data_IF_116094025211
#
_entry.id   IF_116094025211
#
_cell.length_a   1.000
_cell.length_b   1.000
_cell.length_c   1.000
_cell.angle_alpha   90.00
_cell.angle_beta   90.00
_cell.angle_gamma   90.00
#
_symmetry.space_group_name_H-M   'P 1'
#
loop_
_entity.id
_entity.type
_entity.pdbx_description
1 polymer ?
#
# COMPACT_ATOMS: atom_id res chain seq x y z
N UNK A 1 17.86 32.23 69.13
CA UNK A 1 18.52 32.20 67.57
C UNK A 1 18.72 31.29 66.91
N UNK A 2 17.52 30.46 67.11
CA UNK A 2 17.48 28.85 66.27
C UNK A 2 15.76 28.77 65.35
N UNK A 3 15.01 29.60 64.94
CA UNK A 3 13.85 29.50 64.44
C UNK A 3 13.72 30.55 62.98
N UNK A 4 14.12 30.74 62.59
CA UNK A 4 14.37 31.68 61.60
C UNK A 4 14.79 30.81 60.20
N UNK A 5 15.18 29.89 60.21
CA UNK A 5 16.57 28.98 59.19
C UNK A 5 15.36 27.84 58.61
N UNK A 6 14.80 27.62 59.39
CA UNK A 6 13.98 25.99 58.74
C UNK A 6 12.71 25.83 57.82
N UNK A 7 12.06 27.64 57.63
CA UNK A 7 11.58 27.88 56.79
C UNK A 7 11.88 28.41 54.97
N UNK A 8 13.02 28.93 54.96
CA UNK A 8 13.82 28.96 54.12
C UNK A 8 13.72 28.09 53.13
N UNK A 9 14.75 27.31 54.59
CA UNK A 9 15.65 26.04 53.34
C UNK A 9 14.15 24.88 52.87
N UNK A 10 12.92 25.09 53.85
CA UNK A 10 11.73 24.19 53.45
C UNK A 10 11.28 24.71 51.39
N UNK A 11 11.46 26.04 51.89
CA UNK A 11 10.43 27.00 50.85
C UNK A 11 11.46 26.59 49.33
N UNK A 12 12.87 26.35 49.40
CA UNK A 12 14.02 26.25 48.41
C UNK A 12 13.72 25.01 48.14
N UNK A 13 13.66 23.99 48.49
CA UNK A 13 13.40 22.25 48.61
C UNK A 13 12.08 22.22 47.51
N UNK A 14 11.10 23.06 48.17
CA UNK A 14 9.67 22.35 47.11
C UNK A 14 9.90 23.78 45.50
N UNK A 15 10.64 24.54 45.51
CA UNK A 15 11.09 24.93 44.45
C UNK A 15 11.85 23.86 43.66
N UNK A 16 12.52 23.84 44.12
CA UNK A 16 13.58 22.74 43.62
C UNK A 16 12.88 21.46 42.63
N UNK A 17 11.77 20.90 43.25
CA UNK A 17 11.33 20.02 43.00
C UNK A 17 9.97 20.11 41.91
N UNK A 18 9.82 21.58 41.87
CA UNK A 18 8.46 22.11 40.58
C UNK A 18 9.29 21.98 39.68
N UNK A 19 10.63 22.52 39.11
CA UNK A 19 11.29 22.79 38.07
C UNK A 19 11.92 21.34 37.50
N UNK A 20 11.51 20.23 38.16
CA UNK A 20 12.54 18.44 37.66
C UNK A 20 10.88 18.25 37.38
N UNK A 21 9.93 18.52 37.25
CA UNK A 21 8.43 18.20 37.12
C UNK A 21 8.18 18.42 35.63
N UNK A 22 9.05 19.97 35.39
CA UNK A 22 7.80 20.32 34.17
C UNK A 22 8.99 19.65 32.73
N UNK A 23 10.39 18.25 32.89
CA UNK A 23 10.86 18.34 31.91
C UNK A 23 9.85 16.54 31.61
N UNK A 24 9.22 15.90 32.29
CA UNK A 24 7.80 14.77 31.34
C UNK A 24 7.43 15.53 30.95
N UNK A 25 6.32 16.32 29.98
CA UNK A 25 5.86 16.51 29.05
C UNK A 25 7.00 16.67 27.68
N UNK A 26 7.74 15.48 27.19
CA UNK A 26 8.15 15.45 25.96
C UNK A 26 6.70 15.10 24.87
N UNK A 27 6.60 16.11 24.75
CA UNK A 27 5.58 16.31 23.04
C UNK A 27 5.95 15.45 22.47
N UNK A 28 5.39 14.06 22.10
CA UNK A 28 5.36 13.14 20.99
C UNK A 28 4.83 13.93 19.42
N UNK A 29 5.97 14.85 19.31
CA UNK A 29 5.48 14.74 17.89
C UNK A 29 6.10 14.09 16.94
N UNK A 30 5.30 13.42 16.76
CA UNK A 30 4.91 12.69 15.44
C UNK A 30 6.18 13.30 14.03
N UNK A 31 7.50 13.14 14.21
CA UNK A 31 8.40 13.15 12.98
C UNK A 31 7.65 12.68 11.80
N UNK A 32 7.11 13.06 10.93
CA UNK A 32 6.80 12.58 9.38
C UNK A 32 7.99 13.06 8.78
N UNK A 33 9.40 12.46 8.57
CA UNK A 33 10.13 12.44 7.47
C UNK A 33 9.77 11.43 6.03
N UNK A 34 10.01 12.37 5.26
CA UNK A 34 9.09 12.25 3.88
C UNK A 34 10.78 11.73 3.18
N UNK A 35 11.26 10.72 2.57
CA UNK A 35 12.10 10.55 2.26
C UNK A 35 12.59 10.60 0.37
N UNK A 36 11.87 11.40 -0.29
CA UNK A 36 11.95 11.70 -1.55
C UNK A 36 11.81 12.89 -2.04
N UNK A 37 11.53 14.13 -2.06
CA UNK A 37 11.69 14.85 -2.72
C UNK A 37 12.47 15.84 -3.90
N UNK A 38 12.75 14.87 -4.64
CA UNK A 38 13.29 15.22 -5.73
C UNK A 38 12.55 15.35 -6.64
N UNK A 39 13.07 17.09 -7.36
CA UNK A 39 12.27 18.03 -7.75
C UNK A 39 11.31 17.93 -9.26
N UNK A 40 10.31 18.26 -9.67
CA UNK A 40 9.40 18.09 -10.86
C UNK A 40 8.30 17.06 -11.13
N UNK A 41 7.28 16.86 -10.10
CA UNK A 41 6.11 16.09 -10.48
C UNK A 41 5.18 16.97 -9.74
N UNK A 42 3.96 17.81 -10.74
CA UNK A 42 3.00 18.50 -10.00
C UNK A 42 1.82 17.13 -9.92
N UNK A 43 2.22 15.86 -9.32
CA UNK A 43 1.03 15.23 -8.74
C UNK A 43 1.22 15.34 -7.10
N UNK A 44 0.03 15.34 -6.70
CA UNK A 44 -0.08 16.10 -4.91
C UNK A 44 -0.58 14.07 -4.52
N UNK A 45 -0.55 13.01 -5.44
CA UNK A 45 -0.66 11.60 -5.04
C UNK A 45 0.18 10.47 -4.95
N UNK A 46 0.26 10.10 -4.19
CA UNK A 46 1.06 9.37 -3.42
C UNK A 46 1.64 8.20 -4.12
N UNK A 47 0.64 7.77 -5.15
CA UNK A 47 0.47 6.44 -5.98
C UNK A 47 -0.44 7.12 -7.15
N UNK A 48 0.80 6.88 -8.67
CA UNK A 48 -0.38 7.34 -9.62
C UNK A 48 -0.44 5.76 -10.52
N UNK A 49 -1.47 5.76 -11.48
CA UNK A 49 -1.51 4.63 -11.92
C UNK A 49 -2.35 5.29 -13.13
N UNK A 50 -1.76 4.93 -14.27
CA UNK A 50 -2.21 5.02 -15.59
C UNK A 50 -2.24 3.50 -16.72
N UNK A 51 -3.47 3.40 -16.87
CA UNK A 51 -3.41 2.96 -18.52
C UNK A 51 -2.95 2.98 -20.28
N UNK A 52 -1.82 2.78 -20.26
CA UNK A 52 -1.08 2.87 -21.20
C UNK A 52 -1.79 2.56 -22.55
N UNK A 53 -2.36 1.20 -22.66
CA UNK A 53 -3.11 0.55 -23.77
C UNK A 53 -4.31 -0.30 -23.00
N UNK A 54 -5.28 -0.73 -23.74
CA UNK A 54 -6.35 -1.13 -23.28
C UNK A 54 -7.02 -2.03 -23.94
N UNK A 55 -6.84 -2.99 -25.26
CA UNK A 55 -8.32 -3.47 -25.86
C UNK A 55 -8.70 -4.90 -25.50
N UNK A 56 -9.23 -6.30 -26.48
CA UNK A 56 -9.61 -7.48 -26.43
C UNK A 56 -8.87 -8.30 -25.85
N UNK A 57 -7.74 -7.91 -26.16
CA UNK A 57 -6.18 -9.05 -26.04
C UNK A 57 -5.51 -8.74 -24.76
N UNK A 58 -5.10 -7.39 -24.70
CA UNK A 58 -4.08 -7.05 -23.59
C UNK A 58 -4.17 -5.47 -23.11
N UNK A 59 -3.96 -5.42 -22.07
CA UNK A 59 -3.91 -4.35 -21.25
C UNK A 59 -2.64 -3.55 -20.60
N UNK A 60 -2.15 -2.64 -20.69
CA UNK A 60 -1.07 -2.32 -20.20
C UNK A 60 -0.95 -1.60 -18.91
N UNK A 61 -0.48 -1.58 -18.32
CA UNK A 61 -0.84 -0.60 -16.87
C UNK A 61 0.63 -0.69 -16.35
N UNK A 62 0.74 0.94 -16.08
CA UNK A 62 2.03 1.78 -15.35
C UNK A 62 1.45 2.36 -13.67
N UNK A 63 2.53 1.96 -12.99
CA UNK A 63 2.40 2.25 -12.06
C UNK A 63 3.58 3.18 -11.66
N UNK A 64 3.18 4.25 -10.82
CA UNK A 64 4.06 5.00 -10.46
C UNK A 64 4.00 5.70 -8.71
N UNK A 65 4.84 5.28 -7.77
CA UNK A 65 5.03 5.60 -6.51
C UNK A 65 5.87 7.05 -6.75
N UNK A 66 5.31 7.83 -6.26
CA UNK A 66 5.87 9.16 -6.41
C UNK A 66 6.42 9.54 -4.90
N UNK A 67 5.73 9.08 -3.50
CA UNK A 67 6.35 9.75 -2.08
C UNK A 67 5.50 8.68 -1.78
N UNK A 68 6.09 8.54 -0.46
CA UNK A 68 5.38 7.48 0.97
C UNK A 68 6.48 8.10 2.09
N UNK A 69 5.71 7.53 3.51
CA UNK A 69 6.15 8.22 4.29
C UNK A 69 6.82 7.11 5.73
N UNK A 70 7.56 7.22 6.53
CA UNK A 70 7.27 6.26 7.28
C UNK A 70 6.79 6.69 9.00
N UNK A 71 6.54 5.78 9.68
CA UNK A 71 6.39 6.59 10.91
C UNK A 71 6.84 5.12 11.91
N UNK A 72 7.64 6.22 13.00
CA UNK A 72 8.50 5.41 14.28
C UNK A 72 7.51 4.45 15.01
N UNK A 73 7.62 3.28 14.96
CA UNK A 73 7.34 2.06 16.42
C UNK A 73 8.28 2.14 17.00
N UNK A 74 7.75 1.68 18.62
CA UNK A 74 8.46 1.40 19.77
C UNK A 74 8.14 -0.45 19.62
N UNK A 75 8.71 -1.76 19.59
CA UNK A 75 8.27 -2.62 19.87
C UNK A 75 9.61 -3.63 20.14
N UNK A 76 9.25 -3.87 21.78
CA UNK A 76 10.49 -4.75 22.49
C UNK A 76 11.43 -3.90 22.72
N UNK A 77 11.62 -2.38 23.31
CA UNK A 77 12.68 -1.63 22.95
C UNK A 77 13.27 -1.32 21.51
N UNK A 78 13.03 -2.07 20.62
CA UNK A 78 13.54 -1.65 19.18
C UNK A 78 12.79 -0.80 18.50
N UNK A 79 13.61 -0.17 17.80
CA UNK A 79 12.72 1.15 16.95
C UNK A 79 12.20 0.16 15.76
N UNK A 80 11.00 0.12 14.96
CA UNK A 80 10.84 -0.34 13.71
C UNK A 80 10.10 0.78 12.68
N UNK A 81 9.84 0.50 12.04
CA UNK A 81 8.85 1.51 11.16
C UNK A 81 7.96 0.81 10.37
N UNK A 82 6.71 1.84 10.49
CA UNK A 82 5.41 1.41 9.47
C UNK A 82 5.88 2.05 8.16
N UNK A 83 5.39 1.78 6.81
CA UNK A 83 5.23 2.66 5.85
C UNK A 83 3.97 2.65 5.31
N UNK A 84 3.72 4.21 5.25
CA UNK A 84 1.89 4.86 4.75
C UNK A 84 2.81 5.21 3.56
N UNK A 85 1.53 5.32 2.50
CA UNK A 85 1.48 5.68 1.26
C UNK A 85 0.04 5.79 0.70
N UNK A 86 -0.29 6.35 0.51
CA UNK A 86 -1.65 7.02 -0.20
C UNK A 86 -2.09 6.15 -0.98
N UNK A 87 -3.44 5.62 -1.23
CA UNK A 87 -3.83 4.67 -2.54
C UNK A 87 -3.58 3.80 -2.63
N UNK A 88 -2.71 2.87 -1.23
CA UNK A 88 -2.59 1.54 -1.12
C UNK A 88 -3.58 0.99 -0.25
N UNK A 89 -3.43 -0.61 -0.22
CA UNK A 89 -3.73 -1.30 1.05
C UNK A 89 -2.86 -2.24 1.90
N UNK A 90 -3.34 -2.29 2.82
CA UNK A 90 -2.35 -3.33 3.89
C UNK A 90 -2.65 -4.92 4.00
N UNK A 91 -1.65 -5.76 3.86
CA UNK A 91 -2.16 -7.27 4.32
C UNK A 91 -1.91 -7.31 5.37
N UNK A 92 -3.50 -8.12 5.71
CA UNK A 92 -3.58 -8.58 7.05
C UNK A 92 -3.18 -9.77 7.73
N UNK A 93 -1.73 -10.30 7.01
CA UNK A 93 -1.06 -11.39 7.84
C UNK A 93 -0.27 -11.27 8.88
N UNK A 94 -0.60 -11.79 9.70
CA UNK A 94 -0.27 -11.31 11.23
C UNK A 94 0.70 -11.83 11.42
N UNK A 95 2.26 -11.43 11.96
CA UNK A 95 3.72 -10.98 11.88
C UNK A 95 3.89 -10.91 11.13
N UNK A 96 3.63 -11.02 9.37
CA UNK A 96 4.88 -10.89 8.15
C UNK A 96 5.21 -9.08 8.39
N UNK A 97 5.74 -8.80 7.79
CA UNK A 97 6.39 -7.37 7.80
C UNK A 97 5.39 -6.42 6.79
N UNK A 98 4.60 -5.35 7.84
CA UNK A 98 3.84 -4.39 7.14
C UNK A 98 4.45 -3.87 6.13
N UNK A 99 3.81 -3.79 5.08
CA UNK A 99 4.27 -3.40 3.80
C UNK A 99 2.74 -3.02 2.74
N UNK A 100 2.61 -1.79 2.41
CA UNK A 100 1.61 -1.25 1.41
C UNK A 100 1.44 -2.39 0.32
N UNK A 101 0.55 -2.12 -0.70
CA UNK A 101 0.34 -2.95 -1.56
C UNK A 101 -0.47 -1.80 -2.39
N UNK A 102 -0.33 -1.75 -3.73
CA UNK A 102 -1.27 -1.17 -4.76
C UNK A 102 -2.21 -2.28 -5.69
N UNK A 103 -3.88 -2.03 -5.37
CA UNK A 103 -4.88 -2.51 -5.63
C UNK A 103 -5.29 -1.86 -7.23
N UNK A 104 -5.67 -2.88 -8.13
CA UNK A 104 -6.48 -1.53 -9.25
C UNK A 104 -7.32 -3.08 -9.56
N UNK A 105 -8.54 -2.66 -9.98
CA UNK A 105 -9.22 -3.61 -10.60
C UNK A 105 -9.61 -2.97 -12.37
N UNK A 106 -8.71 -4.28 -13.37
CA UNK A 106 -9.19 -4.14 -14.35
C UNK A 106 -10.39 -4.98 -15.30
N UNK A 107 -11.01 -4.51 -16.01
CA UNK A 107 -12.27 -5.81 -16.84
C UNK A 107 -10.76 -6.24 -17.64
N UNK A 108 -11.43 -7.50 -17.92
CA UNK A 108 -11.22 -8.32 -18.84
C UNK A 108 -12.07 -9.13 -20.15
N UNK A 109 -11.85 -9.85 -20.96
CA UNK A 109 -13.25 -10.58 -21.77
C UNK A 109 -13.56 -11.71 -21.05
N UNK A 110 -14.81 -11.56 -21.34
CA UNK A 110 -15.82 -12.76 -20.82
C UNK A 110 -15.12 -13.98 -20.70
N UNK A 111 -14.59 -14.57 -21.39
CA UNK A 111 -14.54 -15.99 -21.23
C UNK A 111 -12.63 -16.02 -21.58
N UNK A 112 -11.81 -15.08 -21.49
CA UNK A 112 -10.20 -15.15 -21.56
C UNK A 112 -9.98 -15.69 -20.53
N UNK A 113 -8.58 -16.44 -20.11
CA UNK A 113 -7.77 -17.03 -19.43
C UNK A 113 -6.31 -15.73 -19.58
N UNK A 114 -6.25 -15.03 -18.46
CA UNK A 114 -5.31 -14.04 -18.74
C UNK A 114 -4.08 -14.47 -17.92
N UNK A 115 -2.71 -13.86 -18.30
CA UNK A 115 -1.38 -14.05 -17.86
C UNK A 115 -0.95 -12.59 -17.45
N UNK A 116 -0.28 -12.65 -16.99
CA UNK A 116 0.80 -11.31 -16.29
C UNK A 116 1.79 -11.40 -16.11
N UNK A 117 2.55 -10.25 -17.03
CA UNK A 117 3.85 -9.99 -17.37
C UNK A 117 4.37 -8.73 -16.97
N UNK A 118 5.32 -8.68 -16.27
CA UNK A 118 6.54 -7.26 -15.93
C UNK A 118 7.26 -6.94 -16.68
N UNK A 119 6.89 -5.80 -17.82
CA UNK A 119 7.27 -5.38 -18.77
C UNK A 119 8.85 -4.83 -18.06
N UNK A 120 8.77 -3.75 -16.84
CA UNK A 120 9.64 -2.83 -16.81
C UNK A 120 9.47 -2.85 -15.27
N UNK A 121 10.31 -2.70 -14.32
CA UNK A 121 10.65 -2.30 -13.14
C UNK A 121 11.97 -1.27 -12.51
N UNK A 122 11.72 -0.44 -12.11
CA UNK A 122 12.88 0.49 -11.29
C UNK A 122 12.83 0.14 -9.84
N UNK A 123 13.93 0.61 -9.25
CA UNK A 123 13.52 0.08 -7.83
C UNK A 123 14.88 0.84 -6.69
N UNK A 124 14.52 1.41 -5.66
CA UNK A 124 15.51 1.71 -4.94
C UNK A 124 15.42 0.85 -3.55
N UNK A 125 17.10 0.51 -2.84
CA UNK A 125 16.79 -0.12 -1.76
C UNK A 125 17.65 1.12 -1.04
N UNK A 126 16.53 0.83 0.34
CA UNK A 126 17.02 1.97 1.17
C UNK A 126 17.78 0.69 2.59
N UNK A 127 18.54 1.38 2.97
CA UNK A 127 19.33 -0.12 4.13
C UNK A 127 18.82 0.82 5.72
N UNK A 128 18.66 -0.73 6.47
CA UNK A 128 18.77 -0.46 7.73
C UNK A 128 17.24 0.15 8.20
N UNK A 129 16.12 -0.07 7.81
CA UNK A 129 14.92 0.37 8.25
C UNK A 129 14.35 -1.27 8.75
N UNK A 130 14.29 -1.49 9.84
CA UNK A 130 13.41 -2.32 10.25
C UNK A 130 12.14 -2.11 9.97
N UNK A 131 10.83 -2.85 9.64
CA UNK A 131 10.11 -3.03 8.94
C UNK A 131 8.99 -3.74 10.69
N UNK A 132 8.00 -2.89 10.55
CA UNK A 132 7.38 -3.17 11.82
C UNK A 132 6.14 -4.43 10.84
N UNK A 133 6.11 -5.67 12.00
CA UNK A 133 5.08 -6.61 11.85
C UNK A 133 3.54 -6.43 11.74
N UNK A 134 2.63 -6.52 10.79
CA UNK A 134 1.84 -6.76 11.01
C UNK A 134 0.89 -7.04 12.58
N UNK A 135 -0.41 -6.52 12.71
CA UNK A 135 -1.09 -6.94 13.63
C UNK A 135 -2.28 -8.06 12.99
N UNK A 136 -2.59 -8.04 11.75
CA UNK A 136 -3.46 -8.89 11.55
C UNK A 136 -4.74 -8.37 11.28
N UNK A 137 -5.68 -9.31 11.11
CA UNK A 137 -7.40 -9.03 11.35
C UNK A 137 -7.63 -8.34 12.85
N UNK A 138 -7.87 -7.19 13.07
CA UNK A 138 -8.22 -6.95 13.92
C UNK A 138 -9.41 -6.83 14.44
N UNK A 139 -10.51 -7.46 15.06
CA UNK A 139 -11.98 -6.97 15.25
C UNK A 139 -12.32 -5.87 15.61
N UNK A 140 -13.29 -5.44 15.84
CA UNK A 140 -13.99 -4.29 15.71
C UNK A 140 -14.05 -3.98 17.59
N UNK A 141 -14.62 -4.80 18.66
CA UNK A 141 -14.61 -5.03 19.85
C UNK A 141 -13.13 -4.94 20.55
N UNK A 142 -11.73 -5.00 19.32
CA UNK A 142 -10.52 -4.82 20.63
C UNK A 142 -9.91 -3.28 20.29
N UNK A 143 -9.39 -2.86 21.52
CA UNK A 143 -8.63 -1.74 20.57
C UNK A 143 -7.22 -2.03 19.97
N UNK A 144 -7.16 -1.41 18.59
CA UNK A 144 -6.10 -1.85 18.31
C UNK A 144 -4.47 -1.58 19.19
N UNK A 145 -4.38 -0.58 20.27
CA UNK A 145 -3.18 -0.48 20.38
C UNK A 145 -2.83 -1.28 21.55
N UNK A 146 -4.04 -1.88 22.22
CA UNK A 146 -3.88 -3.12 23.03
C UNK A 146 -3.03 -4.53 22.60
N UNK A 147 -3.47 -4.74 21.27
CA UNK A 147 -2.68 -5.68 20.60
C UNK A 147 -0.98 -5.42 20.56
N UNK A 148 -0.42 -6.32 21.01
CA UNK A 148 1.05 -6.23 20.90
C UNK A 148 1.34 -6.90 19.64
N UNK A 149 2.32 -6.23 19.02
CA UNK A 149 3.01 -6.67 17.90
C UNK A 149 3.88 -7.91 17.95
N UNK A 150 3.95 -9.23 17.13
CA UNK A 150 4.39 -10.15 16.87
C UNK A 150 5.49 -10.06 16.23
N UNK A 151 6.63 -10.94 16.17
CA UNK A 151 7.54 -10.95 14.54
C UNK A 151 6.99 -12.51 14.44
N UNK A 152 6.50 -12.93 12.96
CA UNK A 152 6.32 -14.01 12.43
C UNK A 152 7.56 -14.45 11.76
N UNK A 153 7.48 -15.59 10.97
CA UNK A 153 8.51 -16.76 10.80
C UNK A 153 9.14 -15.82 9.45
N UNK A 154 8.69 -14.80 8.81
CA UNK A 154 9.01 -14.13 7.48
C UNK A 154 10.05 -13.62 7.81
N UNK A 155 10.55 -13.01 9.42
CA UNK A 155 11.63 -12.22 9.57
C UNK A 155 12.86 -12.91 10.10
N UNK A 156 12.74 -14.58 9.71
CA UNK A 156 13.35 -15.14 10.04
C UNK A 156 14.11 -15.60 8.31
N UNK A 157 13.21 -14.93 7.28
CA UNK A 157 13.89 -15.29 5.57
C UNK A 157 14.72 -14.55 5.85
N UNK A 158 16.15 -14.82 4.57
CA UNK A 158 16.81 -14.67 4.02
C UNK A 158 16.23 -13.44 2.55
N UNK A 159 15.30 -13.71 2.38
CA UNK A 159 14.47 -13.40 0.97
C UNK A 159 13.46 -12.15 1.42
N UNK A 160 13.39 -11.20 0.00
CA UNK A 160 12.12 -10.21 0.31
C UNK A 160 11.01 -10.87 0.34
N UNK A 161 9.59 -10.31 1.54
CA UNK A 161 8.81 -10.08 1.28
C UNK A 161 8.12 -8.62 1.33
N UNK A 162 6.70 -9.48 0.68
CA UNK A 162 6.36 -10.78 -0.54
C UNK A 162 7.45 -10.60 -1.44
N UNK A 163 7.31 -11.90 -1.77
CA UNK A 163 8.21 -12.06 -2.71
C UNK A 163 8.02 -12.11 -4.74
N UNK A 164 6.73 -11.94 -4.19
CA UNK A 164 6.26 -11.89 -5.92
C UNK A 164 6.10 -9.96 -6.15
N UNK A 165 6.30 -9.76 -7.76
CA UNK A 165 6.10 -8.12 -7.24
C UNK A 165 4.67 -8.14 -7.75
N UNK A 166 4.40 -8.89 -8.44
CA UNK A 166 2.97 -8.44 -8.87
C UNK A 166 1.90 -9.74 -9.07
N UNK A 167 0.82 -9.21 -8.86
CA UNK A 167 0.37 -10.79 -8.30
C UNK A 167 -1.65 -10.55 -9.12
N UNK A 168 -2.25 -11.64 -9.59
CA UNK A 168 -3.78 -10.92 -9.89
C UNK A 168 -4.72 -11.98 -8.91
N UNK A 169 -5.60 -11.47 -8.60
CA UNK A 169 -6.52 -12.48 -8.00
C UNK A 169 -7.66 -13.07 -8.85
N UNK A 170 -8.40 -14.21 -8.38
CA UNK A 170 -9.16 -14.72 -9.42
C UNK A 170 -10.16 -13.81 -9.80
N UNK A 171 -10.52 -14.09 -11.36
CA UNK A 171 -11.83 -12.94 -11.41
C UNK A 171 -12.91 -13.29 -11.14
N UNK A 172 -13.93 -12.36 -11.11
CA UNK A 172 -14.71 -11.76 -10.54
C UNK A 172 -16.02 -11.00 -11.37
N UNK A 173 -17.22 -11.63 -11.39
CA UNK A 173 -18.43 -10.66 -12.28
C UNK A 173 -19.20 -9.59 -11.13
N UNK A 174 -19.26 -8.41 -11.88
CA UNK A 174 -19.84 -7.23 -11.52
C UNK A 174 -20.54 -7.12 -12.72
N UNK A 175 -21.92 -7.20 -12.46
CA UNK A 175 -23.14 -7.51 -13.20
C UNK A 175 -23.01 -7.81 -14.42
N UNK A 176 -22.39 -7.03 -15.61
CA UNK A 176 -22.20 -6.87 -16.96
C UNK A 176 -20.88 -7.15 -17.05
N UNK A 177 -19.71 -6.76 -16.31
CA UNK A 177 -18.52 -7.07 -16.62
C UNK A 177 -17.67 -8.06 -15.92
N UNK A 178 -16.92 -8.59 -16.32
CA UNK A 178 -15.92 -9.49 -15.98
C UNK A 178 -14.20 -8.91 -15.30
N UNK A 179 -14.20 -8.89 -14.23
CA UNK A 179 -12.84 -8.07 -14.11
C UNK A 179 -11.69 -9.19 -12.97
N UNK A 180 -10.88 -8.69 -13.19
CA UNK A 180 -10.07 -9.05 -11.52
C UNK A 180 -9.65 -7.80 -11.26
N UNK A 181 -8.27 -7.75 -9.94
CA UNK A 181 -7.45 -7.45 -9.05
C UNK A 181 -6.24 -7.53 -9.43
N UNK A 182 -5.63 -6.66 -10.04
CA UNK A 182 -4.05 -5.97 -9.87
C UNK A 182 -3.63 -6.09 -8.74
N UNK A 183 -2.54 -6.47 -8.45
CA UNK A 183 -1.95 -6.74 -7.16
C UNK A 183 -0.38 -6.05 -7.21
N UNK A 184 -0.32 -5.22 -6.76
CA UNK A 184 1.45 -4.77 -7.15
C UNK A 184 2.41 -4.59 -5.97
N UNK A 185 3.15 -5.29 -5.50
CA UNK A 185 3.71 -5.26 -4.03
C UNK A 185 5.15 -4.30 -4.26
N UNK A 186 4.87 -3.20 -4.38
CA UNK A 186 5.54 -2.09 -4.83
C UNK A 186 6.69 -2.12 -3.67
N UNK A 187 6.64 -2.49 -2.08
CA UNK A 187 7.71 -1.92 -1.00
C UNK A 187 7.80 -3.57 -0.86
N UNK A 188 8.95 -4.14 -0.93
CA UNK A 188 9.32 -6.02 -0.32
C UNK A 188 10.65 -5.02 0.55
N UNK A 189 10.61 -6.54 1.54
CA UNK A 189 11.56 -5.92 2.98
C UNK A 189 12.11 -7.43 3.10
N UNK A 190 13.49 -7.28 2.94
CA UNK A 190 14.54 -8.52 3.61
C UNK A 190 14.63 -7.98 5.09
N UNK A 191 13.91 -9.16 5.67
CA UNK A 191 14.77 -8.97 7.14
C UNK A 191 16.15 -8.99 7.35
N UNK A 192 16.74 -9.76 7.48
CA UNK A 192 18.18 -10.30 7.55
C UNK A 192 19.01 -8.94 7.45
N UNK A 193 18.74 -7.95 6.23
CA UNK A 193 20.03 -7.19 6.24
C UNK A 193 18.94 -5.38 6.36
N UNK A 194 17.74 -5.65 7.22
CA UNK A 194 17.04 -4.79 7.36
C UNK A 194 16.64 -3.63 5.86
N UNK A 195 16.80 -3.93 4.64
CA UNK A 195 16.65 -3.44 3.22
C UNK A 195 15.35 -3.61 2.87
N UNK A 196 14.65 -2.35 2.75
CA UNK A 196 13.32 -1.82 2.28
C UNK A 196 13.73 -1.81 0.53
N UNK A 197 12.81 -2.18 -0.29
CA UNK A 197 13.16 -2.36 -1.36
C UNK A 197 11.72 -1.24 -1.85
N UNK A 198 11.84 -0.54 -2.74
CA UNK A 198 10.77 0.77 -2.84
C UNK A 198 10.85 0.40 -4.59
N UNK A 199 9.80 0.19 -5.30
CA UNK A 199 9.53 0.07 -6.76
C UNK A 199 9.06 1.51 -6.72
N UNK A 200 9.82 2.46 -7.98
CA UNK A 200 9.24 3.56 -7.98
C UNK A 200 8.56 3.75 -8.97
N UNK A 201 8.78 3.00 -10.10
CA UNK A 201 7.75 2.62 -11.57
C UNK A 201 7.87 1.21 -12.00
N UNK A 202 6.63 0.74 -12.27
CA UNK A 202 6.38 -0.70 -12.89
C UNK A 202 5.49 -0.92 -13.68
N UNK A 203 5.74 -1.26 -15.10
CA UNK A 203 5.22 -1.69 -16.44
C UNK A 203 4.76 -3.00 -16.37
N UNK A 204 3.07 -3.19 -16.30
CA UNK A 204 2.43 -4.59 -16.23
C UNK A 204 1.65 -4.26 -17.55
N UNK A 205 2.19 -5.45 -18.34
CA UNK A 205 1.11 -6.09 -19.53
C UNK A 205 0.31 -7.32 -18.99
N UNK A 206 -0.94 -6.92 -19.00
CA UNK A 206 -2.19 -8.36 -19.20
C UNK A 206 -2.76 -8.74 -20.28
N UNK A 207 -2.37 -10.22 -20.63
CA UNK A 207 -2.45 -10.90 -21.71
C UNK A 207 -3.51 -11.55 -21.75
N UNK A 208 -4.61 -11.91 -22.45
CA UNK A 208 -5.67 -12.91 -22.54
C UNK A 208 -4.52 -14.14 -23.77
N UNK A 209 -4.86 -15.39 -23.05
CA UNK A 209 -4.05 -16.61 -23.39
C UNK A 209 -5.58 -17.54 -23.28
N UNK A 210 -6.31 -17.85 -24.27
CA UNK A 210 -6.51 -19.35 -24.28
C UNK A 210 -8.40 -18.92 -23.46
N UNK A 211 -8.12 -19.75 -23.06
CA UNK A 211 -10.03 -19.67 -22.23
C UNK A 211 -10.50 -20.19 -21.20
N UNK A 212 -11.23 -19.72 -20.57
CA UNK A 212 -11.09 -19.96 -18.86
C UNK A 212 -12.83 -19.96 -18.32
N UNK A 213 -13.16 -20.96 -17.67
CA UNK A 213 -14.04 -21.34 -17.46
C UNK A 213 -14.45 -20.40 -16.00
N UNK A 214 -13.31 -19.81 -15.64
CA UNK A 214 -13.66 -19.78 -13.80
C UNK A 214 -14.13 -18.45 -13.78
N UNK A 215 -15.27 -18.17 -13.22
CA UNK A 215 -16.40 -16.95 -13.63
C UNK A 215 -16.49 -16.08 -15.02
N UNK A 216 -16.47 -17.15 -15.94
CA UNK A 216 -16.79 -16.73 -17.30
C UNK A 216 -18.14 -16.30 -17.71
N UNK A 217 -18.37 -15.31 -18.71
CA UNK A 217 -19.79 -14.69 -18.66
C UNK A 217 -20.33 -15.24 -19.90
N UNK A 218 -21.61 -16.09 -19.88
CA UNK A 218 -21.76 -16.62 -21.38
C UNK A 218 -22.67 -16.00 -22.25
N UNK A 219 -23.14 -15.00 -21.53
CA UNK A 219 -24.24 -14.47 -22.21
C UNK A 219 -23.18 -12.85 -23.08
N UNK A 220 -23.97 -13.11 -24.14
CA UNK A 220 -24.08 -12.27 -25.27
C UNK A 220 -24.25 -10.78 -24.81
N UNK A 221 -23.48 -9.75 -24.47
CA UNK A 221 -23.93 -8.02 -24.41
C UNK A 221 -25.14 -8.04 -24.48
N UNK A 222 -26.28 -7.44 -24.08
CA UNK A 222 -26.89 -6.61 -24.13
C UNK A 222 -26.43 -5.53 -24.25
N UNK A 223 -26.18 -4.63 -25.62
CA UNK A 223 -25.67 -3.60 -26.12
C UNK A 223 -25.64 -2.64 -25.25
N UNK A 224 -27.42 -2.51 -24.63
CA UNK A 224 -27.50 -1.62 -22.84
C UNK A 224 -26.65 -1.74 -21.70
N UNK A 225 -25.47 -1.79 -21.59
CA UNK A 225 -24.95 -1.39 -20.24
C UNK A 225 -25.93 -0.63 -19.73
N UNK A 226 -26.82 -0.95 -18.63
CA UNK A 226 -27.50 -0.21 -17.74
C UNK A 226 -26.86 1.04 -17.77
N UNK A 227 -27.72 1.99 -17.87
CA UNK A 227 -26.69 3.43 -17.99
C UNK A 227 -26.55 4.03 -16.62
N UNK A 228 -27.08 3.52 -15.56
CA UNK A 228 -27.32 3.88 -13.81
C UNK A 228 -25.82 2.52 -13.57
N UNK A 229 -25.54 1.73 -14.25
CA UNK A 229 -24.22 1.04 -13.65
C UNK A 229 -22.72 2.06 -14.09
N UNK A 230 -23.49 2.96 -15.35
CA UNK A 230 -22.03 3.42 -15.62
C UNK A 230 -20.96 4.09 -14.62
N UNK A 231 -21.86 5.03 -13.50
CA UNK A 231 -20.39 5.37 -12.58
C UNK A 231 -20.02 4.42 -11.45
N UNK A 232 -20.92 3.44 -11.34
CA UNK A 232 -20.03 2.56 -10.60
C UNK A 232 -18.70 1.42 -11.16
N UNK A 233 -19.12 1.52 -12.93
CA UNK A 233 -17.88 1.01 -13.42
C UNK A 233 -16.81 1.32 -13.60
N UNK A 234 -16.63 3.07 -13.94
CA UNK A 234 -15.83 3.74 -14.28
C UNK A 234 -14.98 4.02 -12.79
N UNK A 235 -16.07 4.07 -11.59
CA UNK A 235 -14.82 4.17 -10.45
C UNK A 235 -14.52 2.69 -9.80
N UNK A 236 -14.83 1.70 -10.67
CA UNK A 236 -14.03 0.11 -9.78
C UNK A 236 -13.17 -0.19 -11.15
N UNK A 237 -13.10 0.04 -12.00
CA UNK A 237 -12.14 -0.51 -13.12
C UNK A 237 -11.26 0.89 -13.96
N UNK A 238 -9.93 0.95 -14.00
CA UNK A 238 -9.24 1.91 -14.42
C UNK A 238 -8.95 1.58 -16.08
N UNK A 239 -9.50 0.89 -16.63
CA UNK A 239 -9.60 0.43 -18.28
C UNK A 239 -10.82 0.32 -18.80
N UNK A 240 -11.95 0.89 -18.11
CA UNK A 240 -13.30 1.28 -18.33
C UNK A 240 -13.51 2.68 -19.82
N UNK A 241 -13.09 3.41 -19.57
CA UNK A 241 -12.67 4.01 -20.52
C UNK A 241 -12.60 3.71 -21.57
N UNK A 242 -11.45 3.34 -21.85
CA UNK A 242 -11.03 2.38 -23.05
C UNK A 242 -11.75 1.50 -24.07
N UNK A 243 -12.54 0.84 -22.89
CA UNK A 243 -13.99 -0.18 -23.54
C UNK A 243 -14.91 0.67 -24.09
N UNK A 244 -14.90 1.92 -23.86
CA UNK A 244 -16.31 2.82 -24.27
C UNK A 244 -15.97 3.68 -25.81
N UNK A 245 -14.63 3.58 -26.00
CA UNK A 245 -14.39 4.14 -27.53
C UNK A 245 -14.34 3.11 -28.28
N UNK A 246 -15.30 3.01 -29.02
CA UNK A 246 -15.13 2.38 -30.37
C UNK A 246 -13.42 2.73 -31.04
N UNK A 247 -12.54 1.76 -30.74
CA UNK A 247 -11.71 1.97 -32.09
C UNK A 247 -11.98 2.59 -33.43
N UNK A 248 -12.14 3.80 -33.50
CA UNK A 248 -12.65 4.16 -35.51
C UNK A 248 -10.89 4.52 -35.93
N UNK A 249 -9.97 2.95 -35.54
CA UNK A 249 -8.94 3.25 -36.57
C UNK A 249 -9.08 3.34 -37.97
N UNK A 250 -8.66 4.65 -37.50
CA UNK A 250 -8.68 5.00 -39.52
C UNK A 250 -7.92 4.30 -40.20
N UNK A 251 -8.50 3.69 -41.35
CA UNK A 251 -8.35 2.88 -42.38
C UNK A 251 -7.34 4.06 -43.16
N UNK A 252 -5.92 4.17 -43.10
CA UNK A 252 -5.27 5.03 -44.09
C UNK A 252 -4.82 4.02 -45.02
#
# INVERSE_FOLDING_TARGET
>A
MKKLFKSKLSVFLFLLTFLVTQCFFVFNTRTTSSLDNDGNSNSTEDVSVTVLESDSHHTVVKFDINNFSKDLVNINNKSYYNINCEGTSLPLEEGAPELPRICRNIVIPNDADVKLNVISSEYKDYKNIPIAPSKGSITRDKNPEDIPYKLGKEYKNKNFYPSELVSFSEPFIMRELRGTTITLNAFQYKPKNETLRVYKSVTVEIITDGKSSVNSLTTSRSNKTTSDFEPAYSNTFINYSNLKTPTHRLMN
#
